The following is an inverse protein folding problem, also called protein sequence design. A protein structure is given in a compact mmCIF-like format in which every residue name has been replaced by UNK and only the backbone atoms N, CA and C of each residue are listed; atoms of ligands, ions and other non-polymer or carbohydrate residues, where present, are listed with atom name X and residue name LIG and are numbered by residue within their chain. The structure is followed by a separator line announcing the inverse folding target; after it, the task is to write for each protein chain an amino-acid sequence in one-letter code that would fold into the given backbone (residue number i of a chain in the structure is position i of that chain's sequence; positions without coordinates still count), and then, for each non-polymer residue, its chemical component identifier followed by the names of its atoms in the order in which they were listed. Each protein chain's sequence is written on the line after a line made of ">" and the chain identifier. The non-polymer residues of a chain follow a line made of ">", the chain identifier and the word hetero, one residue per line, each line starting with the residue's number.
data_IF_336524923383
#
_entry.id   IF_336524923383
#
_cell.length_a   1.000
_cell.length_b   1.000
_cell.length_c   1.000
_cell.angle_alpha   90.00
_cell.angle_beta   90.00
_cell.angle_gamma   90.00
#
_symmetry.space_group_name_H-M   'P 1'
#
loop_
_entity.id
_entity.type
_entity.pdbx_description
1 polymer ?
#
# COMPACT_ATOMS: atom_id res chain seq x y z
N UNK A 1 7.08 5.10 -0.94
CA UNK A 1 8.48 4.30 -0.84
C UNK A 1 8.46 3.31 -0.07
N UNK A 2 8.96 2.13 -0.50
CA UNK A 2 8.71 1.21 0.42
C UNK A 2 10.03 0.94 1.27
N UNK A 3 9.54 0.41 2.39
CA UNK A 3 10.15 0.37 3.46
C UNK A 3 11.18 -0.55 3.57
N UNK A 4 12.60 0.12 3.95
CA UNK A 4 13.68 -1.17 3.65
C UNK A 4 15.29 -1.14 4.02
N UNK A 5 15.49 -1.62 5.26
CA UNK A 5 17.02 -1.28 5.70
C UNK A 5 17.89 -2.34 5.08
N UNK A 6 18.13 -3.59 4.80
CA UNK A 6 18.61 -4.75 4.40
C UNK A 6 19.67 -4.02 2.99
N UNK A 7 20.74 -4.78 3.31
CA UNK A 7 22.11 -4.20 2.27
C UNK A 7 21.03 -4.68 0.89
N UNK A 8 21.20 -3.42 0.50
CA UNK A 8 20.75 -3.91 -1.12
C UNK A 8 21.53 -2.52 -2.14
N UNK A 9 21.85 -2.38 -3.58
CA UNK A 9 22.30 -1.46 -4.14
C UNK A 9 21.08 -0.09 -4.23
N UNK A 10 19.89 -0.88 -4.95
CA UNK A 10 18.61 0.12 -4.91
C UNK A 10 18.21 0.73 -3.46
N UNK A 11 18.99 0.34 -2.31
CA UNK A 11 18.39 1.16 -0.77
C UNK A 11 18.80 2.51 -0.87
N UNK A 12 17.86 3.66 -0.60
CA UNK A 12 17.81 5.04 -0.95
C UNK A 12 17.52 5.69 0.59
N UNK A 13 18.55 6.62 1.31
CA UNK A 13 17.87 7.53 2.40
C UNK A 13 17.08 8.51 2.10
N UNK A 14 16.14 8.98 2.46
CA UNK A 14 15.06 10.29 2.21
C UNK A 14 14.71 10.78 3.17
N UNK A 15 15.43 11.96 4.19
CA UNK A 15 15.38 12.11 6.05
C UNK A 15 14.28 12.84 5.70
N UNK A 16 13.56 13.37 4.85
CA UNK A 16 12.02 13.97 4.65
C UNK A 16 10.64 13.26 4.98
N UNK A 17 11.00 11.76 4.55
CA UNK A 17 10.14 11.00 4.96
C UNK A 17 9.71 10.13 6.17
N UNK A 18 8.51 10.52 6.69
CA UNK A 18 8.20 10.28 8.04
C UNK A 18 8.05 9.01 8.71
N UNK A 19 7.07 8.40 7.89
CA UNK A 19 6.89 6.77 7.86
C UNK A 19 8.03 5.79 7.80
N UNK A 20 8.76 5.62 6.90
CA UNK A 20 10.33 5.23 6.81
C UNK A 20 11.40 6.18 5.87
N UNK A 21 12.70 6.48 6.42
CA UNK A 21 13.26 6.97 5.98
C UNK A 21 14.80 6.31 5.10
N UNK A 22 14.89 4.88 4.83
CA UNK A 22 15.26 3.55 4.34
C UNK A 22 14.78 3.07 3.77
N UNK A 23 14.38 3.28 2.19
CA UNK A 23 13.94 1.95 1.53
C UNK A 23 14.09 1.98 0.15
N UNK A 24 13.49 1.48 -0.95
CA UNK A 24 13.01 1.50 -2.12
C UNK A 24 12.57 2.69 -2.62
N UNK A 25 12.88 3.82 -3.14
CA UNK A 25 12.01 4.65 -3.69
C UNK A 25 11.42 4.39 -4.81
N UNK A 26 10.24 4.90 -4.93
CA UNK A 26 9.54 4.14 -6.42
C UNK A 26 8.70 5.54 -6.80
N UNK A 27 8.94 5.65 -8.19
CA UNK A 27 8.26 6.39 -8.89
C UNK A 27 6.88 5.86 -9.57
N UNK A 28 5.73 7.07 -9.44
CA UNK A 28 4.64 6.14 -9.45
C UNK A 28 3.52 7.29 -10.31
N UNK A 29 2.65 7.16 -10.75
CA UNK A 29 1.75 7.69 -11.66
C UNK A 29 0.42 7.65 -11.44
N UNK A 30 -0.43 8.23 -10.81
CA UNK A 30 -1.43 7.92 -9.89
C UNK A 30 -2.81 8.78 -10.86
N UNK A 31 -4.31 8.36 -11.06
CA UNK A 31 -5.19 9.42 -10.66
C UNK A 31 -5.29 10.77 -9.67
N UNK A 32 -5.33 11.44 -9.90
CA UNK A 32 -5.32 12.68 -9.39
C UNK A 32 -6.92 12.84 -8.33
N UNK A 33 -7.78 12.12 -8.70
CA UNK A 33 -9.06 12.45 -7.89
C UNK A 33 -9.29 11.05 -6.63
N UNK A 34 -8.35 9.81 -7.04
CA UNK A 34 -9.13 8.55 -6.24
C UNK A 34 -7.85 8.02 -6.14
N UNK A 35 -6.78 8.48 -6.32
CA UNK A 35 -5.32 7.45 -6.25
C UNK A 35 -5.48 6.54 -6.66
N UNK A 36 -6.34 6.03 -7.55
CA UNK A 36 -5.44 5.10 -8.39
C UNK A 36 -4.33 5.12 -9.03
N UNK A 37 -3.34 3.74 -8.94
CA UNK A 37 -1.78 3.81 -9.29
C UNK A 37 -1.93 2.91 -10.52
N UNK A 38 -1.88 4.19 -11.35
CA UNK A 38 -1.52 3.51 -13.00
C UNK A 38 -0.34 2.67 -13.13
N UNK A 39 0.39 3.20 -13.32
CA UNK A 39 2.25 3.15 -13.17
C UNK A 39 3.19 2.79 -11.81
N UNK A 40 4.32 1.96 -11.86
CA UNK A 40 5.06 1.84 -10.94
C UNK A 40 6.26 1.83 -11.65
N UNK A 41 7.17 3.01 -11.46
CA UNK A 41 9.19 2.19 -12.47
C UNK A 41 9.87 2.34 -10.63
N UNK A 42 10.69 1.35 -10.27
CA UNK A 42 11.95 1.28 -9.37
C UNK A 42 12.70 2.24 -9.75
N UNK A 43 13.17 3.12 -8.71
CA UNK A 43 14.58 3.91 -9.09
C UNK A 43 15.76 3.38 -8.74
N UNK A 44 16.49 2.77 -9.89
CA UNK A 44 17.29 1.88 -9.53
C UNK A 44 18.71 2.84 -9.58
N UNK A 45 18.52 4.30 -8.71
CA UNK A 45 20.01 4.53 -8.45
C UNK A 45 20.59 5.05 -9.50
N UNK A 46 22.27 4.73 -9.22
CA UNK A 46 23.37 5.16 -10.22
C UNK A 46 23.20 4.48 -11.37
N UNK A 47 22.53 4.54 -12.75
CA UNK A 47 22.70 3.70 -14.05
C UNK A 47 23.92 4.15 -14.60
N UNK A 48 24.68 2.62 -15.38
CA UNK A 48 25.98 2.96 -16.30
C UNK A 48 25.34 2.87 -17.58
N UNK A 49 23.83 3.52 -18.06
CA UNK A 49 23.54 4.30 -19.29
C UNK A 49 23.38 5.36 -19.26
N UNK A 50 23.84 5.99 -20.45
CA UNK A 50 23.48 7.76 -20.60
C UNK A 50 22.27 8.31 -19.73
N UNK A 51 22.69 9.09 -18.97
CA UNK A 51 21.36 9.72 -18.42
C UNK A 51 20.74 10.61 -19.25
N UNK A 52 19.29 11.08 -19.15
CA UNK A 52 18.61 11.80 -20.36
C UNK A 52 19.57 13.20 -19.77
N UNK A 53 19.88 14.04 -21.26
CA UNK A 53 20.16 15.10 -20.94
C UNK A 53 19.33 16.51 -20.17
N UNK A 54 18.26 15.78 -19.96
CA UNK A 54 17.35 16.77 -19.03
C UNK A 54 16.87 16.40 -17.87
N UNK A 55 17.98 15.24 -17.28
CA UNK A 55 17.75 15.08 -16.14
C UNK A 55 17.50 14.08 -15.68
N UNK A 56 17.25 13.51 -14.57
CA UNK A 56 16.37 12.46 -13.94
C UNK A 56 15.06 12.56 -13.69
N UNK A 57 14.34 13.76 -13.15
CA UNK A 57 13.06 14.13 -13.05
C UNK A 57 11.99 13.62 -14.45
N UNK A 58 13.45 15.16 -15.42
CA UNK A 58 12.73 14.68 -17.23
C UNK A 58 12.62 13.43 -17.24
N UNK A 59 13.50 12.49 -17.11
CA UNK A 59 13.17 10.63 -17.35
C UNK A 59 11.86 10.44 -17.17
N UNK A 60 11.64 10.20 -15.45
CA UNK A 60 11.00 9.47 -14.64
C UNK A 60 9.67 10.03 -15.38
N UNK A 61 9.34 11.17 -15.20
CA UNK A 61 8.08 11.38 -16.25
C UNK A 61 7.61 11.00 -17.37
N UNK A 62 8.78 10.93 -18.73
CA UNK A 62 8.42 10.50 -19.92
C UNK A 62 8.13 9.03 -19.71
N UNK A 63 8.87 8.19 -18.42
CA UNK A 63 8.63 6.45 -18.72
C UNK A 63 7.77 6.70 -18.19
N UNK A 64 7.21 7.58 -16.95
CA UNK A 64 5.81 7.26 -16.61
C UNK A 64 4.60 7.22 -17.14
N UNK A 65 4.73 8.67 -18.21
CA UNK A 65 3.90 9.09 -19.29
C UNK A 65 3.79 8.38 -20.56
N UNK A 66 4.53 7.66 -20.99
CA UNK A 66 4.39 7.06 -22.23
C UNK A 66 3.38 6.33 -22.61
N UNK A 67 2.65 5.31 -21.94
CA UNK A 67 1.30 4.75 -22.08
C UNK A 67 0.34 5.70 -22.47
N UNK A 68 0.45 7.17 -22.01
CA UNK A 68 -0.45 8.09 -21.85
C UNK A 68 -0.61 9.19 -22.97
N UNK A 69 0.50 9.16 -23.58
CA UNK A 69 0.92 10.44 -24.33
C UNK A 69 -0.41 10.18 -25.81
N UNK A 70 -0.47 11.88 -26.00
CA UNK A 70 -1.45 11.85 -27.50
C UNK A 70 -3.37 11.62 -27.01
N UNK A 71 -3.54 11.81 -25.41
CA UNK A 71 -4.35 11.46 -25.12
C UNK A 71 -5.05 12.66 -24.57
N UNK A 72 -4.27 14.14 -24.41
CA UNK A 72 -4.86 14.91 -24.09
C UNK A 72 -5.20 15.18 -22.43
N UNK A 73 -4.29 14.30 -21.72
CA UNK A 73 -4.66 14.08 -19.99
C UNK A 73 -3.38 15.36 -19.74
N UNK A 74 -3.89 15.86 -18.79
CA UNK A 74 -3.47 17.20 -18.14
C UNK A 74 -2.66 15.95 -16.75
N UNK A 75 -0.72 15.96 -17.05
CA UNK A 75 -0.29 15.77 -15.79
C UNK A 75 0.00 16.58 -14.60
N UNK A 76 -0.37 15.96 -13.22
CA UNK A 76 0.74 17.47 -12.28
C UNK A 76 1.81 16.63 -11.70
N UNK A 77 2.30 17.25 -11.27
CA UNK A 77 4.17 16.97 -10.67
C UNK A 77 4.67 18.27 -9.92
N UNK A 78 5.53 17.67 -8.88
CA UNK A 78 6.32 18.39 -7.91
C UNK A 78 7.70 19.26 -8.75
N UNK A 79 7.93 20.22 -8.00
CA UNK A 79 9.22 20.86 -8.44
C UNK A 79 10.35 19.70 -8.66
N UNK A 80 10.56 18.42 -8.28
CA UNK A 80 11.89 17.98 -8.68
C UNK A 80 11.54 17.69 -9.70
N UNK A 81 10.23 16.92 -10.72
CA UNK A 81 10.10 16.64 -12.07
C UNK A 81 9.98 18.03 -12.83
N UNK A 82 9.58 18.94 -12.66
CA UNK A 82 9.50 20.09 -13.49
C UNK A 82 10.08 21.02 -14.06
N UNK A 83 10.59 20.85 -15.05
CA UNK A 83 11.27 22.03 -15.90
C UNK A 83 10.41 22.22 -17.41
N UNK A 84 10.97 23.26 -18.10
CA UNK A 84 10.52 24.33 -19.32
C UNK A 84 10.71 23.18 -20.49
N UNK A 85 11.90 22.25 -20.56
CA UNK A 85 11.82 21.72 -21.47
C UNK A 85 11.37 20.35 -21.11
N UNK A 86 11.11 19.62 -20.38
CA UNK A 86 9.91 19.03 -19.95
C UNK A 86 8.25 19.43 -20.24
N UNK A 87 8.13 20.54 -20.34
CA UNK A 87 6.89 20.98 -20.57
C UNK A 87 6.46 20.94 -22.09
N UNK A 88 7.65 22.08 -22.66
CA UNK A 88 7.58 21.78 -24.11
C UNK A 88 7.30 20.41 -24.90
N UNK A 89 8.32 19.09 -24.44
CA UNK A 89 7.99 18.33 -24.94
C UNK A 89 6.68 17.05 -25.03
N UNK A 90 6.01 17.55 -23.52
CA UNK A 90 5.01 17.10 -23.20
C UNK A 90 3.50 17.61 -24.19
N UNK A 91 4.11 18.85 -24.32
CA UNK A 91 2.54 19.45 -25.20
C UNK A 91 3.27 19.03 -26.66
N UNK A 92 3.79 18.65 -26.69
CA UNK A 92 4.33 17.98 -28.59
C UNK A 92 3.60 16.42 -28.03
N UNK A 93 3.50 16.28 -27.26
CA UNK A 93 2.82 14.68 -26.80
C UNK A 93 1.72 14.84 -26.86
N UNK A 94 0.75 16.06 -27.12
CA UNK A 94 -0.19 16.36 -27.00
C UNK A 94 -1.11 15.74 -25.41
N UNK A 95 0.10 16.38 -24.45
CA UNK A 95 -0.47 16.07 -22.59
C UNK A 95 -0.14 17.51 -22.41
N UNK A 96 -0.74 17.85 -21.61
CA UNK A 96 -1.23 19.14 -20.70
C UNK A 96 -0.05 18.62 -19.20
N UNK A 97 0.46 19.67 -18.79
CA UNK A 97 1.33 19.76 -17.39
C UNK A 97 0.88 20.72 -16.70
N UNK A 98 1.16 20.91 -15.35
CA UNK A 98 1.20 21.67 -14.39
C UNK A 98 2.16 20.85 -13.35
N UNK A 99 2.86 22.66 -12.36
CA UNK A 99 3.86 21.95 -11.77
C UNK A 99 4.16 22.99 -10.82
N UNK A 100 4.76 23.10 -9.94
CA UNK A 100 5.65 23.48 -8.98
C UNK A 100 7.00 23.66 -9.60
N UNK A 101 8.00 24.78 -9.72
CA UNK A 101 9.32 24.82 -10.46
C UNK A 101 10.15 25.65 -9.36
N UNK A 102 11.30 25.49 -9.39
CA UNK A 102 12.17 25.69 -8.68
C UNK A 102 12.72 27.13 -10.05
N UNK A 103 13.06 27.97 -9.10
CA UNK A 103 13.20 29.27 -9.80
C UNK A 103 14.45 29.70 -10.92
N UNK A 104 15.31 28.90 -10.01
CA UNK A 104 16.95 28.65 -11.16
C UNK A 104 16.83 27.34 -11.72
N UNK A 105 16.02 26.43 -12.20
CA UNK A 105 15.72 25.48 -12.88
C UNK A 105 15.89 26.35 -14.36
N UNK A 106 17.06 25.19 -14.69
CA UNK A 106 16.96 25.78 -16.71
C UNK A 106 16.38 26.16 -17.50
N UNK A 107 16.32 27.41 -18.14
CA UNK A 107 15.12 28.01 -18.81
C UNK A 107 14.24 28.60 -18.47
N UNK A 108 14.03 29.30 -17.17
CA UNK A 108 13.02 29.54 -16.08
C UNK A 108 13.18 31.58 -16.84
N UNK A 109 12.70 32.19 -16.75
CA UNK A 109 13.24 33.93 -16.79
C UNK A 109 13.93 34.21 -16.00
N UNK A 110 14.69 35.00 -16.16
CA UNK A 110 15.62 35.51 -15.49
C UNK A 110 15.59 36.35 -14.37
N UNK A 111 14.60 37.68 -14.74
CA UNK A 111 13.46 37.94 -14.38
C UNK A 111 13.09 37.63 -12.65
N UNK A 112 12.35 36.06 -12.45
CA UNK A 112 11.94 36.00 -11.48
C UNK A 112 12.36 35.32 -10.43
N UNK A 113 14.21 35.60 -10.75
CA UNK A 113 14.89 35.19 -9.32
C UNK A 113 15.27 36.72 -8.97
N UNK A 114 15.21 37.19 -9.55
CA UNK A 114 15.44 39.09 -8.89
C UNK A 114 13.96 39.99 -8.27
N UNK A 115 12.86 39.55 -8.81
CA UNK A 115 11.60 40.14 -8.86
C UNK A 115 11.75 39.98 -7.35
N UNK A 116 11.25 40.53 -6.39
CA UNK A 116 10.30 41.13 -5.26
C UNK A 116 9.05 40.41 -5.88
N UNK A 117 8.19 40.11 -4.85
CA UNK A 117 6.86 39.54 -4.77
C UNK A 117 6.21 39.91 -3.77
N UNK A 118 5.07 40.74 -3.84
CA UNK A 118 4.53 41.10 -2.90
C UNK A 118 3.62 40.00 -2.89
N UNK A 119 2.62 39.81 -1.51
CA UNK A 119 1.15 39.12 -1.58
C UNK A 119 0.06 39.62 -2.21
N UNK A 120 -0.77 38.66 -3.06
CA UNK A 120 -1.26 38.57 -3.80
C UNK A 120 -0.83 39.18 -5.64
N UNK A 121 0.21 39.54 -5.41
CA UNK A 121 0.94 39.61 -6.66
C UNK A 121 1.30 38.58 -7.82
N UNK A 122 1.12 38.71 -8.82
CA UNK A 122 1.16 37.65 -10.09
C UNK A 122 2.38 37.89 -10.78
N UNK A 123 2.84 37.70 -11.52
CA UNK A 123 3.97 38.01 -12.67
C UNK A 123 3.80 36.82 -13.53
N UNK A 124 3.44 37.14 -14.83
CA UNK A 124 3.26 35.80 -15.97
C UNK A 124 4.34 36.17 -16.69
N UNK A 125 4.97 35.30 -17.25
CA UNK A 125 5.59 35.43 -18.66
C UNK A 125 5.35 34.03 -19.52
N UNK A 126 5.24 33.69 -20.97
CA UNK A 126 4.31 32.66 -21.62
C UNK A 126 4.97 33.14 -22.87
N UNK A 127 5.60 31.77 -23.28
CA UNK A 127 6.41 31.35 -24.63
C UNK A 127 6.20 30.02 -25.15
N UNK A 128 5.86 29.83 -25.86
CA UNK A 128 5.28 28.32 -26.85
C UNK A 128 4.45 27.67 -26.30
N UNK A 129 3.01 28.72 -25.62
CA UNK A 129 2.19 27.44 -25.16
C UNK A 129 2.16 27.00 -23.54
N UNK A 130 3.71 27.63 -22.95
CA UNK A 130 3.97 27.18 -21.60
C UNK A 130 4.11 28.49 -20.93
N UNK A 131 3.01 28.73 -19.65
CA UNK A 131 2.96 29.84 -19.00
C UNK A 131 4.00 29.50 -17.63
N UNK A 132 4.85 30.52 -17.30
CA UNK A 132 5.93 30.15 -16.24
C UNK A 132 4.79 31.56 -15.47
N UNK A 133 4.55 31.71 -13.84
CA UNK A 133 3.79 32.05 -13.26
C UNK A 133 4.67 32.00 -11.81
N UNK A 134 4.74 33.28 -11.73
CA UNK A 134 5.15 33.94 -10.30
C UNK A 134 4.20 34.78 -9.24
N UNK A 135 3.87 33.86 -8.39
CA UNK A 135 2.64 34.72 -7.39
C UNK A 135 2.93 34.06 -5.48
N UNK A 136 2.93 35.27 -4.83
CA UNK A 136 2.96 34.73 -3.40
C UNK A 136 1.74 35.15 -2.43
N UNK A 137 1.36 33.89 -1.93
CA UNK A 137 0.44 34.59 -1.22
C UNK A 137 1.51 34.84 0.59
N UNK A 138 1.94 33.79 1.63
CA UNK A 138 3.15 34.05 2.82
C UNK A 138 3.84 33.94 2.18
N UNK A 139 4.33 32.81 0.55
CA UNK A 139 5.77 33.20 0.50
C UNK A 139 5.77 32.84 -1.54
N UNK A 140 6.73 33.22 -1.83
CA UNK A 140 7.01 32.82 -3.22
C UNK A 140 6.54 31.81 -3.91
N UNK A 141 5.48 31.50 -4.50
CA UNK A 141 6.05 30.26 -5.35
C UNK A 141 5.71 30.29 -7.07
N UNK A 142 6.71 29.58 -7.39
CA UNK A 142 6.76 29.74 -8.99
C UNK A 142 6.27 28.15 -9.26
N UNK A 143 5.70 28.72 -10.30
CA UNK A 143 4.82 27.08 -11.23
C UNK A 143 4.98 27.31 -12.76
N UNK A 144 5.13 26.23 -13.72
CA UNK A 144 4.53 26.34 -14.68
C UNK A 144 3.97 25.55 -15.33
N UNK A 145 3.01 25.63 -16.42
CA UNK A 145 1.38 25.03 -16.91
C UNK A 145 1.48 25.46 -18.44
N UNK A 146 0.57 24.53 -19.00
CA UNK A 146 0.47 24.40 -20.40
C UNK A 146 -0.93 25.05 -20.56
N UNK A 147 -1.59 25.09 -19.68
CA UNK A 147 -3.37 25.26 -19.58
C UNK A 147 -3.50 25.93 -18.33
N UNK A 148 -4.81 26.61 -18.81
CA UNK A 148 -5.25 27.46 -17.58
C UNK A 148 -4.65 29.05 -17.80
N UNK A 149 -5.58 29.67 -16.69
CA UNK A 149 -5.22 31.19 -16.66
C UNK A 149 -4.70 31.77 -15.46
N UNK A 150 -4.26 32.87 -15.49
CA UNK A 150 -3.39 33.39 -14.51
C UNK A 150 -4.99 34.88 -13.94
N UNK A 151 -5.81 34.45 -14.66
CA UNK A 151 -6.89 35.06 -13.47
C UNK A 151 -7.15 34.50 -11.92
N UNK A 152 -7.60 35.01 -10.77
CA UNK A 152 -7.91 34.88 -9.76
C UNK A 152 -9.27 33.79 -9.70
N UNK A 153 -9.45 33.09 -9.13
CA UNK A 153 -10.76 32.92 -8.10
C UNK A 153 -10.71 32.53 -7.07
N UNK A 154 -12.18 32.68 -6.27
CA UNK A 154 -12.25 32.73 -4.98
C UNK A 154 -12.34 30.74 -4.44
N UNK A 155 -11.78 30.50 -3.44
CA UNK A 155 -11.89 29.57 -3.36
C UNK A 155 -11.93 29.35 -1.70
N UNK A 156 -11.79 28.12 -1.26
CA UNK A 156 -12.03 27.93 0.20
C UNK A 156 -10.72 26.96 0.48
N UNK A 157 -9.20 27.80 1.15
CA UNK A 157 -9.02 27.14 2.29
C UNK A 157 -8.98 25.68 3.01
N UNK A 158 -7.51 24.95 3.48
CA UNK A 158 -7.96 24.09 4.33
C UNK A 158 -8.52 24.09 5.63
N UNK A 159 -8.94 25.81 6.18
CA UNK A 159 -9.27 25.91 6.91
C UNK A 159 -10.69 26.97 7.25
N UNK A 160 -11.18 26.89 6.16
CA UNK A 160 -13.28 26.75 5.52
C UNK A 160 -13.00 28.83 5.56
N UNK A 161 -11.57 29.29 5.37
CA UNK A 161 -11.41 30.61 4.87
C UNK A 161 -11.40 31.01 3.54
N UNK A 162 -12.24 31.89 2.87
CA UNK A 162 -12.79 31.81 1.58
C UNK A 162 -10.93 33.03 0.85
N UNK A 163 -10.58 32.32 0.22
CA UNK A 163 -9.01 32.94 -0.23
C UNK A 163 -9.46 33.06 -1.81
N UNK A 164 -8.42 34.47 -2.72
CA UNK A 164 -8.51 34.90 -3.72
C UNK A 164 -6.90 34.31 -4.10
N UNK A 165 -7.14 33.07 -5.20
CA UNK A 165 -5.42 32.77 -5.53
C UNK A 165 -5.78 32.71 -7.27
N UNK A 166 -4.77 32.51 -7.80
CA UNK A 166 -4.55 32.12 -9.47
C UNK A 166 -4.93 30.88 -9.64
N UNK A 167 -6.18 30.83 -10.54
CA UNK A 167 -6.88 29.71 -10.92
C UNK A 167 -5.86 28.30 -11.50
N UNK A 168 -4.83 28.49 -11.82
CA UNK A 168 -3.56 27.51 -12.21
C UNK A 168 -2.98 27.31 -10.92
N UNK A 169 -2.99 28.15 -9.87
CA UNK A 169 -2.80 27.73 -8.20
C UNK A 169 -3.81 26.57 -7.53
N UNK A 170 -5.36 27.32 -8.04
CA UNK A 170 -6.29 26.25 -7.23
C UNK A 170 -6.38 25.11 -8.24
N UNK A 171 -5.97 24.37 -9.46
CA UNK A 171 -5.98 23.57 -10.09
C UNK A 171 -4.65 22.51 -9.64
N UNK A 172 -3.76 23.39 -9.38
CA UNK A 172 -2.67 22.38 -8.86
C UNK A 172 -3.08 22.03 -7.51
N UNK A 173 -3.21 22.41 -6.53
CA UNK A 173 -3.90 22.21 -5.36
C UNK A 173 -4.83 20.55 -5.03
N UNK A 174 -5.53 21.16 -6.19
CA UNK A 174 -6.57 20.02 -5.97
C UNK A 174 -5.94 18.52 -6.64
N UNK A 175 -4.82 18.53 -7.61
CA UNK A 175 -4.17 17.38 -8.60
C UNK A 175 -3.03 17.08 -7.80
N UNK A 176 -2.43 17.69 -7.56
CA UNK A 176 -0.86 17.60 -6.88
C UNK A 176 -1.02 16.19 -6.00
N UNK A 177 -2.09 16.12 -4.54
CA UNK A 177 -2.31 14.86 -3.57
C UNK A 177 -2.52 13.59 -4.17
N UNK A 178 -2.71 13.21 -5.92
CA UNK A 178 -3.07 11.79 -5.87
C UNK A 178 -2.74 10.38 -5.45
N UNK A 179 -1.19 10.70 -5.82
CA UNK A 179 -0.09 10.18 -5.28
C UNK A 179 0.09 9.86 -3.62
N UNK A 180 -0.26 10.70 -3.13
CA UNK A 180 -0.34 10.57 -1.83
C UNK A 180 -1.83 10.29 -0.97
N UNK A 181 -2.46 10.55 -2.21
CA UNK A 181 -3.89 9.79 -1.34
C UNK A 181 -4.01 8.13 -1.41
N UNK A 182 -3.26 7.43 -2.89
CA UNK A 182 -3.44 6.39 -3.03
C UNK A 182 -2.08 5.64 -1.82
N UNK A 183 -0.71 6.32 -1.72
CA UNK A 183 0.25 6.01 -0.17
C UNK A 183 -0.42 5.89 1.04
N UNK A 184 -1.44 6.71 1.31
CA UNK A 184 -2.12 6.81 2.21
C UNK A 184 -3.33 5.58 2.28
N UNK A 185 -3.64 4.85 1.24
CA UNK A 185 -4.89 3.37 1.36
C UNK A 185 -3.80 2.81 1.24
N UNK A 186 -2.59 3.08 0.63
CA UNK A 186 -1.62 1.31 0.99
C UNK A 186 -1.17 1.52 2.07
N UNK A 187 -0.77 2.86 2.97
CA UNK A 187 0.29 2.46 4.30
C UNK A 187 -0.88 1.96 5.52
N UNK A 188 -2.36 2.09 5.27
CA UNK A 188 -2.88 1.09 6.13
C UNK A 188 -3.62 -0.47 6.06
N UNK A 189 -2.87 -0.85 4.85
CA UNK A 189 -2.78 -2.63 5.09
C UNK A 189 -1.49 -3.12 4.46
N UNK A 190 -0.11 -2.27 4.64
CA UNK A 190 1.22 -2.59 3.97
C UNK A 190 1.55 -3.40 5.06
N UNK A 191 2.12 -5.24 5.04
CA UNK A 191 2.58 -6.10 6.00
C UNK A 191 3.73 -5.27 6.59
N UNK A 192 3.62 -5.06 7.75
CA UNK A 192 5.12 -5.01 8.64
C UNK A 192 5.63 -5.71 8.91
N UNK A 193 6.37 -6.42 8.06
CA UNK A 193 7.40 -7.74 8.77
C UNK A 193 8.93 -7.25 8.08
N UNK A 194 9.80 -8.08 9.22
CA UNK A 194 11.41 -8.05 8.84
C UNK A 194 11.67 -8.70 7.66
N UNK A 195 12.05 -8.17 6.61
CA UNK A 195 12.93 -9.10 5.60
C UNK A 195 14.33 -8.50 5.33
N UNK A 196 15.52 -9.49 4.68
CA UNK A 196 16.32 -9.35 4.31
C UNK A 196 16.30 -9.09 2.73
N UNK A 197 15.39 -10.00 1.99
CA UNK A 197 15.21 -9.93 1.06
C UNK A 197 13.98 -9.21 0.57
N UNK A 198 14.84 -7.92 -0.60
CA UNK A 198 14.46 -6.77 -0.80
C UNK A 198 13.19 -7.15 -1.95
N UNK A 199 13.03 -8.17 -2.39
CA UNK A 199 11.90 -8.29 -3.45
C UNK A 199 10.90 -8.63 -2.69
N UNK A 200 10.97 -9.28 -1.59
CA UNK A 200 9.85 -9.48 -0.84
C UNK A 200 8.91 -8.21 -0.62
N UNK A 201 9.73 -7.62 0.08
CA UNK A 201 8.87 -5.71 0.10
C UNK A 201 8.61 -5.57 -1.06
N UNK A 202 9.18 -5.28 -2.30
CA UNK A 202 8.41 -5.15 -3.14
C UNK A 202 7.14 -5.55 -3.44
N UNK A 203 7.38 -7.26 -3.88
CA UNK A 203 5.88 -8.00 -4.01
C UNK A 203 4.60 -7.78 -3.37
N UNK A 204 4.90 -7.57 -1.76
CA UNK A 204 4.10 -7.22 -0.65
C UNK A 204 3.47 -5.35 -0.77
N UNK A 205 4.18 -4.82 -1.56
CA UNK A 205 3.49 -3.76 -1.64
C UNK A 205 2.95 -3.65 -2.86
N UNK A 206 3.35 -4.20 -3.93
CA UNK A 206 2.29 -4.47 -5.21
C UNK A 206 1.01 -4.92 -5.13
N UNK A 207 1.25 -6.13 -4.54
CA UNK A 207 -0.47 -7.13 -3.93
C UNK A 207 -0.98 -5.90 -3.11
N UNK A 208 -0.35 -4.82 -2.47
CA UNK A 208 -1.18 -4.13 -1.62
C UNK A 208 -1.88 -2.98 -2.30
N UNK A 209 -0.91 -2.43 -3.31
CA UNK A 209 -1.47 -1.61 -4.61
C UNK A 209 -2.42 -2.36 -5.11
N UNK A 210 -2.43 -3.20 -5.90
CA UNK A 210 -3.49 -3.75 -6.36
C UNK A 210 -4.85 -3.89 -5.39
N UNK A 211 -4.48 -4.52 -4.68
CA UNK A 211 -5.86 -4.83 -3.68
C UNK A 211 -6.61 -3.08 -3.65
N UNK A 212 -5.91 -2.28 -3.49
CA UNK A 212 -6.46 -0.58 -3.24
C UNK A 212 -6.72 -0.28 -4.85
N UNK A 213 -6.30 -0.59 -5.86
CA UNK A 213 -7.28 -0.49 -6.91
C UNK A 213 -7.88 -0.94 -7.08
N UNK A 214 -8.03 -1.82 -6.77
CA UNK A 214 -9.46 -3.47 -6.79
C UNK A 214 -10.63 -2.63 -6.32
N UNK A 215 -10.01 -1.55 -4.57
CA UNK A 215 -10.83 -0.96 -3.98
C UNK A 215 -12.04 -0.07 -4.44
N UNK A 216 -11.05 0.63 -4.91
CA UNK A 216 -10.98 1.88 -6.10
C UNK A 216 -12.51 1.40 -6.86
N UNK A 217 -11.30 1.09 -8.10
CA UNK A 217 -12.59 0.23 -8.72
C UNK A 217 -14.17 -0.72 -8.65
N UNK A 218 -14.41 -1.15 -6.72
CA UNK A 218 -15.42 -1.68 -6.65
C UNK A 218 -16.19 -0.49 -6.16
N UNK A 219 -15.26 0.92 -5.32
CA UNK A 219 -16.46 2.04 -4.77
C UNK A 219 -16.78 3.05 -6.05
N UNK A 220 -16.42 3.06 -7.53
CA UNK A 220 -16.48 3.59 -8.66
C UNK A 220 -17.68 2.38 -9.32
N UNK A 221 -17.43 1.66 -9.19
CA UNK A 221 -18.39 0.68 -10.07
C UNK A 221 -19.87 0.24 -9.68
N UNK A 222 -19.86 0.18 -8.16
CA UNK A 222 -20.94 -0.36 -7.29
C UNK A 222 -21.37 0.96 -6.93
N UNK A 223 -22.15 1.70 -7.17
CA UNK A 223 -23.09 2.72 -6.66
C UNK A 223 -23.66 1.94 -5.24
N UNK A 224 -24.03 0.96 -4.92
CA UNK A 224 -24.89 0.13 -3.77
C UNK A 224 -24.51 0.81 -2.38
N UNK A 225 -25.51 1.43 -1.85
CA UNK A 225 -25.50 1.66 -0.53
C UNK A 225 -25.83 0.75 0.24
N UNK A 226 -25.35 0.89 1.50
CA UNK A 226 -24.28 0.83 1.60
C UNK A 226 -23.11 0.94 1.27
N UNK A 227 -22.32 1.63 1.30
CA UNK A 227 -20.94 1.19 0.50
C UNK A 227 -20.20 0.61 1.36
N UNK A 228 -19.51 -0.40 1.20
CA UNK A 228 -18.61 -0.97 2.17
C UNK A 228 -16.94 0.29 2.00
N UNK A 229 -16.80 0.10 3.85
CA UNK A 229 -15.05 1.16 3.66
C UNK A 229 -14.54 0.19 3.43
N UNK A 230 -13.16 1.03 3.27
CA UNK A 230 -11.70 -0.04 2.74
C UNK A 230 -11.26 -1.17 3.64
N UNK A 231 -11.64 -1.40 5.46
CA UNK A 231 -11.24 -2.05 5.73
C UNK A 231 -11.84 -3.53 5.85
N UNK A 232 -13.61 -3.33 5.87
CA UNK A 232 -14.32 -4.34 5.39
C UNK A 232 -13.83 -4.75 3.63
N UNK A 233 -13.60 -4.03 3.00
CA UNK A 233 -13.10 -4.85 1.49
C UNK A 233 -12.08 -5.32 1.71
N UNK A 234 -11.12 -5.31 2.06
CA UNK A 234 -9.69 -5.92 2.20
C UNK A 234 -9.99 -7.15 3.62
N UNK A 235 -11.29 -6.78 4.34
CA UNK A 235 -11.30 -7.94 4.97
C UNK A 235 -12.15 -9.24 4.14
N UNK A 236 -12.78 -8.91 3.61
CA UNK A 236 -13.65 -9.47 2.74
C UNK A 236 -12.74 -10.08 1.55
N UNK A 237 -11.76 -9.33 0.67
CA UNK A 237 -10.89 -10.01 -0.17
C UNK A 237 -10.13 -11.02 0.92
N UNK A 238 -9.37 -10.76 1.77
CA UNK A 238 -8.44 -11.49 2.74
C UNK A 238 -9.47 -13.00 2.79
N UNK A 239 -10.68 -13.16 3.37
CA UNK A 239 -11.29 -14.18 3.24
C UNK A 239 -11.68 -14.93 2.32
N UNK A 240 -11.75 -14.14 1.05
CA UNK A 240 -12.17 -14.93 -0.64
C UNK A 240 -10.83 -15.44 -1.06
N UNK A 241 -9.99 -14.89 -1.14
CA UNK A 241 -8.67 -14.94 -1.05
C UNK A 241 -7.72 -16.49 -0.09
N UNK A 242 -7.98 -16.68 0.85
CA UNK A 242 -7.83 -17.61 1.50
C UNK A 242 -9.06 -19.03 1.02
N UNK A 243 -10.66 -18.35 0.91
CA UNK A 243 -11.11 -19.22 0.48
C UNK A 243 -11.42 -20.91 1.27
N UNK A 244 -11.67 -21.98 0.17
CA UNK A 244 -11.33 -23.46 0.67
C UNK A 244 -9.97 -23.81 0.79
N UNK A 245 -8.87 -23.25 0.78
CA UNK A 245 -6.98 -23.53 0.53
C UNK A 245 -7.61 -24.63 1.88
N UNK A 246 -7.87 -24.33 3.32
CA UNK A 246 -8.06 -24.73 4.44
C UNK A 246 -9.06 -26.15 4.17
N UNK A 247 -9.76 -26.23 3.45
CA UNK A 247 -10.50 -27.68 2.55
C UNK A 247 -9.71 -28.55 2.09
N UNK A 248 -9.03 -28.60 1.03
CA UNK A 248 -8.51 -29.29 0.24
C UNK A 248 -6.97 -29.85 0.75
N UNK A 249 -6.73 -29.14 1.69
CA UNK A 249 -5.58 -29.88 2.42
C UNK A 249 -5.44 -30.73 3.64
N UNK A 250 -7.05 -31.03 4.08
CA UNK A 250 -7.28 -32.28 5.05
C UNK A 250 -6.90 -33.43 4.30
N UNK A 251 -6.14 -33.50 3.50
CA UNK A 251 -5.87 -34.96 3.42
C UNK A 251 -4.08 -34.90 2.70
N UNK A 252 -3.56 -33.39 3.34
CA UNK A 252 -2.15 -33.59 4.27
C UNK A 252 -2.25 -33.43 5.60
N UNK A 253 -2.19 -34.94 6.21
CA UNK A 253 -2.14 -35.22 7.65
C UNK A 253 -0.17 -34.67 7.81
N UNK A 254 -0.28 -33.13 7.77
CA UNK A 254 0.90 -32.55 8.22
C UNK A 254 0.34 -33.00 9.83
N UNK A 255 1.42 -33.69 10.67
CA UNK A 255 1.30 -34.24 12.03
C UNK A 255 1.58 -32.75 12.89
N UNK A 256 1.14 -31.99 12.79
CA UNK A 256 0.90 -30.77 13.68
C UNK A 256 0.06 -31.47 14.48
N UNK A 257 0.55 -32.26 15.79
CA UNK A 257 -0.66 -32.09 16.95
C UNK A 257 -0.84 -31.09 17.41
N UNK A 258 -2.81 -31.06 16.69
CA UNK A 258 -3.26 -30.17 17.22
C UNK A 258 -3.23 -29.56 18.49
N UNK A 259 -3.16 -28.90 19.01
CA UNK A 259 -3.02 -27.94 20.73
C UNK A 259 -4.59 -27.49 20.20
N UNK A 260 -5.65 -28.52 20.10
CA UNK A 260 -7.08 -28.07 20.04
C UNK A 260 -7.63 -28.86 20.68
N UNK A 261 -8.03 -29.00 21.73
CA UNK A 261 -8.98 -29.41 22.58
C UNK A 261 -9.48 -28.51 23.48
N UNK A 262 -9.77 -27.08 23.03
CA UNK A 262 -10.62 -25.97 24.37
C UNK A 262 -11.54 -26.11 23.93
N UNK A 263 -12.96 -27.51 24.07
CA UNK A 263 -13.56 -27.74 24.66
C UNK A 263 -14.11 -27.81 25.84
N UNK A 264 -14.54 -26.98 26.89
CA UNK A 264 -15.05 -27.30 27.90
C UNK A 264 -15.89 -28.01 28.71
N UNK A 265 -16.30 -28.85 27.42
CA UNK A 265 -17.59 -29.44 27.59
C UNK A 265 -16.82 -31.21 27.85
N UNK A 266 -16.04 -31.10 28.05
CA UNK A 266 -14.85 -32.64 28.53
C UNK A 266 -14.91 -32.34 30.06
N UNK A 267 -15.78 -31.67 30.38
CA UNK A 267 -15.20 -31.11 32.14
C UNK A 267 -16.57 -31.14 32.87
N UNK A 268 -17.62 -30.76 31.80
CA UNK A 268 -18.78 -30.55 32.20
C UNK A 268 -19.75 -32.26 31.79
N UNK A 269 -19.77 -32.52 30.95
CA UNK A 269 -20.68 -33.58 30.40
C UNK A 269 -20.37 -35.03 30.97
N UNK A 270 -21.07 -35.84 30.67
CA UNK A 270 -20.97 -37.78 31.28
C UNK A 270 -20.10 -38.25 30.87
N UNK A 271 -19.05 -38.68 30.25
CA UNK A 271 -18.24 -39.41 29.46
C UNK A 271 -18.29 -40.81 30.15
N UNK A 272 -18.45 -41.69 29.18
CA UNK A 272 -18.19 -43.27 29.49
C UNK A 272 -16.59 -43.81 28.60
N UNK A 273 -16.13 -44.73 29.48
CA UNK A 273 -15.18 -45.33 28.58
C UNK A 273 -15.72 -46.60 28.00
N UNK A 274 -15.48 -46.28 26.47
CA UNK A 274 -16.09 -47.63 25.32
C UNK A 274 -14.46 -48.22 24.67
N UNK A 275 -14.72 -49.39 24.29
CA UNK A 275 -14.50 -49.74 23.49
C UNK A 275 -14.24 -49.18 21.54
N UNK A 276 -13.20 -49.55 21.56
CA UNK A 276 -13.16 -48.73 20.03
C UNK A 276 -13.49 -49.62 18.94
N UNK A 277 -14.36 -49.26 18.26
CA UNK A 277 -15.63 -50.60 16.95
C UNK A 277 -14.17 -50.97 15.94
N UNK A 278 -14.43 -52.45 15.84
CA UNK A 278 -13.49 -52.88 14.50
C UNK A 278 -11.77 -53.16 15.03
N UNK A 279 -12.11 -53.58 16.50
CA UNK A 279 -10.90 -53.78 17.11
C UNK A 279 -9.38 -52.88 17.10
N UNK A 280 -9.88 -51.78 16.27
CA UNK A 280 -8.97 -50.84 16.46
C UNK A 280 -8.10 -49.98 17.47
N UNK A 281 -6.86 -49.69 17.64
CA UNK A 281 -6.36 -49.42 18.75
C UNK A 281 -5.66 -47.55 18.59
N UNK A 282 -6.00 -46.74 19.44
CA UNK A 282 -5.40 -45.55 19.21
C UNK A 282 -4.39 -45.22 20.53
N UNK A 283 -3.77 -43.79 20.22
CA UNK A 283 -2.84 -43.59 21.27
C UNK A 283 -3.66 -43.00 22.29
N UNK A 284 -3.13 -43.17 23.77
CA UNK A 284 -3.92 -42.15 24.80
C UNK A 284 -3.03 -41.06 24.65
N UNK A 285 -4.38 -39.97 24.40
CA UNK A 285 -3.99 -38.44 24.72
C UNK A 285 -3.07 -37.95 25.83
N UNK A 286 -3.11 -38.71 27.54
CA UNK A 286 -2.69 -38.13 28.27
C UNK A 286 -1.29 -38.33 28.17
N UNK A 287 -1.00 -40.36 28.29
CA UNK A 287 0.05 -40.48 28.20
C UNK A 287 1.59 -39.64 26.71
N UNK A 288 0.68 -39.93 25.68
CA UNK A 288 1.26 -38.84 24.22
C UNK A 288 1.83 -37.83 24.78
N UNK A 289 1.03 -36.98 25.58
CA UNK A 289 1.74 -35.28 25.95
C UNK A 289 2.91 -35.77 27.24
N UNK A 290 2.75 -36.84 27.69
CA UNK A 290 4.27 -36.78 28.61
C UNK A 290 5.46 -37.67 28.22
N UNK A 291 6.75 -37.37 27.80
CA UNK A 291 7.39 -38.13 27.49
C UNK A 291 7.80 -39.84 28.57
N UNK A 292 7.29 -40.02 29.36
CA UNK A 292 8.24 -40.77 30.75
C UNK A 292 6.72 -41.82 30.71
N UNK A 293 6.22 -42.03 29.74
CA UNK A 293 4.98 -43.12 29.32
C UNK A 293 5.33 -43.40 27.61
N UNK A 294 5.30 -45.02 27.86
CA UNK A 294 5.66 -45.69 27.05
C UNK A 294 4.38 -45.31 25.93
N UNK A 295 4.06 -44.99 24.36
CA UNK A 295 3.32 -44.92 23.49
C UNK A 295 1.91 -46.11 23.63
N UNK A 296 1.33 -46.25 23.93
CA UNK A 296 0.77 -47.62 24.46
C UNK A 296 -0.40 -47.16 23.34
N UNK A 297 -0.81 -48.27 22.64
CA UNK A 297 -1.90 -48.64 21.59
C UNK A 297 -3.05 -48.92 22.61
N UNK A 298 -4.21 -48.26 22.94
CA UNK A 298 -5.06 -49.20 23.68
C UNK A 298 -6.45 -48.86 22.43
N UNK A 299 -7.51 -49.87 23.54
CA UNK A 299 -8.71 -50.10 22.52
C UNK A 299 -10.02 -49.54 23.37
N UNK A 300 -9.66 -48.36 24.30
CA UNK A 300 -10.49 -47.58 25.00
C UNK A 300 -10.39 -46.28 24.73
N UNK A 301 -11.42 -45.88 24.00
CA UNK A 301 -11.65 -44.29 23.91
C UNK A 301 -13.04 -43.60 24.74
N UNK A 302 -13.06 -42.47 25.18
CA UNK A 302 -14.11 -41.65 24.98
C UNK A 302 -15.33 -41.63 23.53
N UNK A 303 -16.41 -42.06 23.60
CA UNK A 303 -17.03 -41.76 22.26
C UNK A 303 -17.13 -40.24 22.15
N UNK A 304 -17.61 -39.49 23.09
CA UNK A 304 -18.13 -38.35 22.84
C UNK A 304 -17.15 -37.53 22.61
N UNK A 305 -15.73 -37.62 23.33
CA UNK A 305 -14.62 -36.97 22.93
C UNK A 305 -13.64 -37.32 21.84
N UNK A 306 -14.62 -38.47 21.04
CA UNK A 306 -13.82 -39.60 20.04
C UNK A 306 -12.00 -39.81 20.43
N UNK A 307 -11.43 -39.36 21.62
CA UNK A 307 -10.17 -39.72 21.69
C UNK A 307 -9.78 -40.89 22.81
N UNK A 308 -9.02 -41.71 22.23
CA UNK A 308 -8.49 -42.89 23.14
C UNK A 308 -7.68 -42.26 24.39
N UNK A 309 -7.68 -43.00 25.30
CA UNK A 309 -7.85 -42.45 27.33
C UNK A 309 -7.60 -44.16 27.62
N UNK A 310 -6.46 -44.28 28.12
CA UNK A 310 -6.69 -45.77 29.34
C UNK A 310 -7.64 -45.39 30.23
N UNK A 311 -8.48 -46.74 30.60
CA UNK A 311 -9.26 -46.52 31.11
C UNK A 311 -8.92 -46.25 32.47
N UNK A 312 -7.60 -46.06 33.26
CA UNK A 312 -6.99 -45.80 34.61
C UNK A 312 -7.39 -44.38 34.96
N UNK A 313 -6.10 -44.24 34.97
CA UNK A 313 -6.43 -42.10 35.69
C UNK A 313 -5.94 -41.58 34.68
N UNK A 314 -5.92 -42.20 33.27
CA UNK A 314 -6.25 -40.88 32.03
C UNK A 314 -7.15 -40.70 31.42
N UNK A 315 -8.31 -41.75 31.81
CA UNK A 315 -9.72 -41.39 31.62
C UNK A 315 -10.08 -40.05 32.65
N UNK A 316 -9.78 -40.24 33.19
CA UNK A 316 -10.26 -39.33 34.72
C UNK A 316 -9.92 -37.66 34.69
N UNK A 317 -8.66 -37.73 34.03
CA UNK A 317 -7.79 -37.03 34.13
C UNK A 317 -7.99 -36.00 33.33
N UNK A 318 -8.36 -36.62 31.94
CA UNK A 318 -8.86 -36.19 31.15
C UNK A 318 -10.19 -35.55 30.98
N UNK A 319 -11.24 -35.69 31.84
CA UNK A 319 -12.62 -35.40 32.15
C UNK A 319 -12.61 -34.29 33.02
N UNK A 320 -11.89 -34.43 33.89
CA UNK A 320 -11.47 -34.14 35.52
C UNK A 320 -10.55 -32.47 35.45
N UNK A 321 -9.19 -32.11 34.89
CA UNK A 321 -8.54 -31.42 35.02
C UNK A 321 -8.35 -30.55 33.62
N UNK A 322 -8.69 -28.99 34.00
CA UNK A 322 -8.29 -27.78 32.55
C UNK A 322 -6.45 -28.75 32.18
N UNK A 323 -5.99 -28.67 32.84
CA UNK A 323 -4.22 -29.45 32.35
C UNK A 323 -3.68 -30.58 32.77
N UNK A 324 -4.29 -31.60 32.02
CA UNK A 324 -4.25 -33.17 31.72
C UNK A 324 -2.95 -33.56 31.45
N UNK A 325 -2.13 -32.93 31.29
CA UNK A 325 -0.59 -33.11 30.70
C UNK A 325 -0.27 -32.24 31.67
N UNK A 326 0.93 -33.37 32.50
CA UNK A 326 1.83 -32.64 33.64
C UNK A 326 3.05 -32.10 33.24
#
# INVERSE_FOLDING_TARGET
>A
MVGFKGRHQLKQYIANKKAHRWGIKLWVLSDSNTGYTHQINVYKGRRNERRSPNGLGYQAVMDLMEPHFHKNHHVTYDSFFTSPALMYDLLDKSTHSTGTVIKTRKGMPASFRTTPVQKGEIHVKTRAGVMAILWADRRAVSLLTTTGSPRFVQTTNGKGREISIPSVVDKYNHTMGGVDLGDQLILQFEPQFKSLKMWRKLLFHCLVTAAVNAYICYRDTFMVQPKMNHLKFHHQLCHELIGGFRQGNRNRQMRLVPVQHRSLARLSERHFPSIIPEGKRKKCVVCAGNDRFKKTRIQWWCEDCKVGLCVNQCFKRYHTRLNYVD
#
